data_IF_829246315036
#
_entry.id   IF_829246315036
#
_cell.length_a   1.000
_cell.length_b   1.000
_cell.length_c   1.000
_cell.angle_alpha   90.00
_cell.angle_beta   90.00
_cell.angle_gamma   90.00
#
_symmetry.space_group_name_H-M   'P 1'
#
loop_
_entity.id
_entity.type
_entity.pdbx_description
1 polymer ?
#
# COMPACT_ATOMS: atom_id res chain seq x y z
N UNK A 1 -38.48 -11.20 4.90
CA UNK A 1 -36.86 -12.06 5.02
C UNK A 1 -36.27 -10.98 5.35
N UNK A 2 -35.75 -10.87 6.51
CA UNK A 2 -34.98 -9.24 7.31
C UNK A 2 -33.72 -9.55 6.78
N UNK A 3 -33.05 -8.59 6.02
CA UNK A 3 -31.86 -8.30 5.90
C UNK A 3 -31.29 -7.24 7.17
N UNK A 4 -31.21 -8.17 8.15
CA UNK A 4 -30.48 -7.00 9.34
C UNK A 4 -29.23 -6.91 8.59
N UNK A 5 -28.89 -6.08 7.96
CA UNK A 5 -27.57 -5.68 7.41
C UNK A 5 -27.21 -4.57 8.53
N UNK A 6 -26.64 -4.76 9.63
CA UNK A 6 -26.20 -4.11 10.89
C UNK A 6 -24.91 -3.69 9.97
N UNK A 7 -24.80 -2.07 9.94
CA UNK A 7 -23.12 -1.89 8.99
C UNK A 7 -22.03 -1.99 9.93
N UNK A 8 -21.22 -3.30 9.19
CA UNK A 8 -19.87 -3.77 9.65
C UNK A 8 -19.03 -2.42 10.37
N UNK A 9 -18.90 -3.26 11.49
CA UNK A 9 -18.12 -1.64 12.23
C UNK A 9 -16.84 -2.05 12.16
N UNK A 10 -16.77 -0.86 11.01
CA UNK A 10 -15.21 -0.08 10.87
C UNK A 10 -13.57 -1.37 10.54
N UNK A 11 -14.33 -1.97 9.71
CA UNK A 11 -13.43 -3.52 9.44
C UNK A 11 -11.46 -2.66 9.37
N UNK A 12 -11.06 -2.01 10.45
CA UNK A 12 -9.86 -1.52 9.99
C UNK A 12 -8.96 -1.59 11.77
N UNK A 13 -10.12 -2.80 12.83
CA UNK A 13 -9.24 -2.60 13.74
C UNK A 13 -8.84 -4.39 13.87
N UNK A 14 -9.60 -5.20 12.96
CA UNK A 14 -9.19 -6.57 13.18
C UNK A 14 -7.52 -6.77 12.16
N UNK A 15 -7.22 -6.16 10.48
CA UNK A 15 -6.40 -5.69 10.23
C UNK A 15 -5.20 -4.78 10.97
N UNK A 16 -5.45 -4.28 11.35
CA UNK A 16 -4.49 -3.67 12.33
C UNK A 16 -3.85 -4.51 13.20
N UNK A 17 -4.63 -5.29 13.56
CA UNK A 17 -4.32 -5.94 15.27
C UNK A 17 -3.55 -7.21 14.38
N UNK A 18 -3.78 -7.90 13.31
CA UNK A 18 -2.99 -8.34 12.26
C UNK A 18 -1.79 -8.05 11.93
N UNK A 19 -1.60 -6.83 11.22
CA UNK A 19 -0.40 -6.17 10.51
C UNK A 19 0.50 -5.89 11.77
N UNK A 20 0.15 -5.30 13.16
CA UNK A 20 0.80 -5.07 14.24
C UNK A 20 1.20 -6.47 15.00
N UNK A 21 0.66 -8.03 14.80
CA UNK A 21 0.98 -8.93 15.55
C UNK A 21 1.91 -9.50 14.21
N UNK A 22 1.84 -9.53 12.82
CA UNK A 22 2.98 -9.71 12.29
C UNK A 22 4.55 -9.13 12.57
N UNK A 23 4.00 -7.78 12.73
CA UNK A 23 5.38 -6.98 12.89
C UNK A 23 6.19 -7.41 14.22
N UNK A 24 5.33 -7.59 15.45
CA UNK A 24 5.81 -7.89 16.25
C UNK A 24 6.61 -9.51 16.46
N UNK A 25 5.91 -9.93 15.81
CA UNK A 25 6.04 -11.73 15.41
C UNK A 25 8.09 -11.81 14.65
N UNK A 26 8.07 -10.74 13.50
CA UNK A 26 8.93 -10.55 12.84
C UNK A 26 10.21 -9.64 13.70
N UNK A 27 9.63 -8.92 14.43
CA UNK A 27 10.52 -8.76 15.37
C UNK A 27 11.66 -9.01 16.35
N UNK A 28 10.28 -10.55 16.82
CA UNK A 28 11.00 -11.25 17.35
C UNK A 28 11.91 -12.11 16.83
N UNK A 29 11.35 -12.63 16.28
CA UNK A 29 12.15 -13.17 14.61
C UNK A 29 13.98 -12.40 14.61
N UNK A 30 13.85 -11.04 14.52
CA UNK A 30 14.91 -9.94 14.69
C UNK A 30 15.85 -10.28 15.34
N UNK A 31 15.51 -10.26 16.74
CA UNK A 31 15.77 -10.25 17.79
C UNK A 31 16.86 -11.99 18.02
N UNK A 32 16.13 -13.23 17.72
CA UNK A 32 16.76 -13.96 17.92
C UNK A 32 17.64 -14.45 16.67
N UNK A 33 17.74 -14.14 15.51
CA UNK A 33 18.18 -14.00 14.58
C UNK A 33 19.00 -13.60 14.47
N UNK A 34 19.49 -12.04 14.98
CA UNK A 34 20.90 -10.94 15.38
C UNK A 34 21.65 -11.56 16.57
N UNK A 35 20.47 -12.20 17.67
CA UNK A 35 22.01 -12.85 17.97
C UNK A 35 22.57 -14.10 17.92
N UNK A 36 21.71 -14.64 16.92
CA UNK A 36 22.50 -16.13 16.82
C UNK A 36 23.00 -16.11 15.27
N UNK A 37 22.94 -15.19 14.11
CA UNK A 37 23.40 -15.54 13.31
C UNK A 37 24.44 -14.55 12.67
N UNK A 38 24.98 -13.40 13.76
CA UNK A 38 25.93 -12.82 13.83
C UNK A 38 25.82 -11.49 12.36
N UNK A 39 25.06 -11.74 11.30
CA UNK A 39 25.08 -11.28 9.95
C UNK A 39 24.35 -9.83 9.97
N UNK A 40 24.46 -8.69 9.51
CA UNK A 40 24.12 -7.71 9.54
C UNK A 40 23.08 -7.42 7.92
N UNK A 41 23.39 -7.75 7.14
CA UNK A 41 22.32 -7.80 5.93
C UNK A 41 20.47 -8.21 6.58
N UNK A 42 21.34 -9.71 6.69
CA UNK A 42 19.82 -10.20 7.42
C UNK A 42 18.83 -9.81 8.16
N UNK A 43 19.64 -9.41 9.79
CA UNK A 43 19.04 -8.72 10.56
C UNK A 43 18.40 -7.06 10.18
N UNK A 44 19.06 -6.59 9.37
CA UNK A 44 18.61 -5.19 8.91
C UNK A 44 17.26 -5.78 8.07
N UNK A 45 17.37 -6.44 7.18
CA UNK A 45 16.01 -6.84 6.32
C UNK A 45 14.96 -7.58 7.04
N UNK A 46 15.19 -8.07 8.49
CA UNK A 46 13.89 -8.01 9.43
C UNK A 46 13.86 -7.33 9.92
N UNK A 47 14.69 -6.53 10.50
CA UNK A 47 13.73 -4.95 11.42
C UNK A 47 13.13 -4.50 10.55
N UNK A 48 13.27 -4.19 9.20
CA UNK A 48 12.89 -3.14 8.15
C UNK A 48 11.56 -4.05 8.03
N UNK A 49 11.37 -5.12 7.73
CA UNK A 49 10.20 -6.14 7.84
C UNK A 49 9.37 -5.61 9.00
N UNK A 50 9.72 -6.09 10.40
CA UNK A 50 9.09 -5.41 11.53
C UNK A 50 8.52 -4.06 11.33
N UNK A 51 9.06 -3.08 10.86
CA UNK A 51 9.27 -2.02 10.95
C UNK A 51 7.77 -1.70 10.03
N UNK A 52 8.10 -2.26 8.84
CA UNK A 52 6.54 -2.23 7.81
C UNK A 52 5.50 -2.65 8.46
N UNK A 53 5.69 -3.86 9.08
CA UNK A 53 4.46 -4.32 9.22
C UNK A 53 3.70 -3.52 10.60
N UNK A 54 4.59 -2.92 11.46
CA UNK A 54 4.59 -2.19 12.78
C UNK A 54 4.45 -0.49 12.23
N UNK A 55 4.27 -0.09 10.65
CA UNK A 55 3.56 0.97 9.88
C UNK A 55 2.51 0.85 9.98
N UNK A 56 2.65 -0.07 8.80
CA UNK A 56 0.92 -0.39 7.97
C UNK A 56 0.16 -0.74 9.10
N UNK A 57 0.16 -1.33 10.35
CA UNK A 57 -0.34 -1.34 11.67
C UNK A 57 -0.80 -0.71 12.28
N UNK A 58 0.00 0.04 12.16
CA UNK A 58 -0.31 1.52 13.08
C UNK A 58 -1.20 2.37 12.56
N UNK A 59 -0.78 2.82 11.15
CA UNK A 59 -1.79 3.25 10.13
C UNK A 59 -3.14 3.23 10.56
N UNK A 60 -3.30 1.74 10.13
CA UNK A 60 -5.06 1.15 10.07
C UNK A 60 -5.18 1.59 11.15
N UNK A 61 -4.62 1.19 12.50
CA UNK A 61 -5.27 1.36 13.91
C UNK A 61 -5.55 3.20 13.94
N UNK A 62 -4.84 4.01 12.98
CA UNK A 62 -5.14 5.41 13.56
C UNK A 62 -6.43 5.92 12.63
N UNK A 63 -6.12 5.19 11.88
CA UNK A 63 -7.62 5.01 10.18
C UNK A 63 -9.33 4.65 11.36
N UNK A 64 -8.85 3.66 11.89
CA UNK A 64 -10.02 2.65 12.72
C UNK A 64 -10.68 3.99 13.75
N UNK A 65 -9.54 4.27 14.50
CA UNK A 65 -10.04 5.34 15.47
C UNK A 65 -10.72 6.82 15.23
N UNK A 66 -9.58 7.42 13.72
CA UNK A 66 -10.92 8.13 13.26
C UNK A 66 -11.92 8.33 12.77
N UNK A 67 -12.31 7.28 12.08
CA UNK A 67 -13.44 6.47 11.54
C UNK A 67 -14.72 6.06 12.68
N UNK A 68 -14.14 5.90 13.94
CA UNK A 68 -14.97 5.99 15.01
C UNK A 68 -15.32 6.96 15.26
N UNK A 69 -14.61 8.06 15.53
CA UNK A 69 -14.77 9.40 16.40
C UNK A 69 -16.29 10.37 15.28
N UNK A 70 -17.52 10.26 15.99
CA UNK A 70 -18.59 10.73 15.54
C UNK A 70 -18.36 12.36 15.03
N UNK A 71 -17.52 12.99 15.80
CA UNK A 71 -16.80 14.29 15.58
C UNK A 71 -16.37 14.57 14.35
N UNK A 72 -15.36 13.38 13.99
CA UNK A 72 -14.38 13.14 12.67
C UNK A 72 -15.07 13.18 11.52
N UNK A 73 -16.07 12.59 11.77
CA UNK A 73 -16.78 11.74 10.58
C UNK A 73 -18.11 12.64 10.04
N UNK A 74 -18.64 13.60 11.00
CA UNK A 74 -19.97 14.19 10.54
C UNK A 74 -21.06 13.63 10.65
N UNK A 75 -21.87 13.98 12.23
CA UNK A 75 -23.28 13.04 12.02
C UNK A 75 -23.89 12.81 10.20
N UNK A 76 -23.87 12.18 9.90
CA UNK A 76 -24.53 11.29 8.43
C UNK A 76 -23.90 11.84 7.45
N UNK A 77 -22.13 11.23 7.25
CA UNK A 77 -21.91 11.06 5.63
C UNK A 77 -22.48 10.14 4.59
N UNK A 78 -23.43 11.30 4.32
CA UNK A 78 -23.92 10.49 3.17
C UNK A 78 -22.79 9.92 2.71
N UNK A 79 -23.09 8.57 2.32
CA UNK A 79 -22.54 7.53 1.39
C UNK A 79 -21.85 8.37 -0.13
N UNK A 80 -20.97 8.61 0.01
CA UNK A 80 -20.40 9.08 -1.45
C UNK A 80 -21.13 7.92 -2.69
N UNK A 81 -22.07 9.42 -3.61
CA UNK A 81 -22.43 8.84 -4.66
C UNK A 81 -21.15 7.95 -5.76
N UNK A 82 -21.31 6.85 -5.87
CA UNK A 82 -20.61 5.18 -6.83
C UNK A 82 -19.14 5.64 -6.82
N UNK A 83 -18.53 5.22 -5.84
CA UNK A 83 -16.43 5.26 -6.16
C UNK A 83 -16.27 5.17 -7.47
N UNK A 84 -15.75 5.93 -8.08
CA UNK A 84 -15.69 6.65 -9.59
C UNK A 84 -14.47 5.05 -10.14
N UNK A 85 -14.84 4.14 -10.66
CA UNK A 85 -14.16 2.52 -10.97
C UNK A 85 -14.19 3.31 -12.67
N UNK A 86 -12.57 3.32 -12.96
CA UNK A 86 -12.61 3.23 -14.61
C UNK A 86 -12.56 2.01 -15.47
N UNK A 87 -13.29 1.87 -15.65
CA UNK A 87 -14.11 0.47 -16.85
C UNK A 87 -12.40 0.24 -17.52
N UNK A 88 -12.04 0.68 -17.69
CA UNK A 88 -10.85 0.46 -18.71
C UNK A 88 -9.50 1.42 -18.77
N UNK A 89 -8.49 1.35 -18.21
CA UNK A 89 -7.07 2.07 -18.59
C UNK A 89 -5.90 1.18 -19.02
N UNK A 90 -5.71 1.78 -19.93
CA UNK A 90 -4.31 1.23 -20.75
C UNK A 90 -2.96 1.76 -19.61
N UNK A 91 -3.23 2.86 -18.99
CA UNK A 91 -1.91 3.73 -18.24
C UNK A 91 -1.13 2.22 -16.86
N UNK A 92 -1.96 1.86 -16.50
CA UNK A 92 -1.24 0.33 -16.02
C UNK A 92 -0.50 -0.69 -16.58
N UNK A 93 -0.52 -0.73 -17.56
CA UNK A 93 0.50 -1.50 -18.84
C UNK A 93 1.76 -0.88 -18.95
N UNK A 94 1.55 0.49 -19.45
CA UNK A 94 2.63 1.25 -19.71
C UNK A 94 3.47 1.31 -18.34
N UNK A 95 2.66 1.47 -17.41
CA UNK A 95 3.74 1.68 -16.04
C UNK A 95 4.69 0.46 -16.11
N UNK A 96 4.00 -0.88 -16.05
CA UNK A 96 4.30 -1.96 -15.81
C UNK A 96 5.61 -2.46 -17.39
N UNK A 97 5.07 -2.01 -18.44
CA UNK A 97 5.77 -2.48 -19.17
C UNK A 97 7.44 -1.10 -19.40
N UNK A 98 7.05 -0.26 -18.78
CA UNK A 98 8.39 0.97 -18.57
C UNK A 98 9.29 0.58 -17.20
N UNK A 99 8.42 -0.40 -16.46
CA UNK A 99 9.28 -0.83 -15.08
C UNK A 99 10.14 -1.37 -15.64
N UNK A 100 9.86 -2.46 -16.20
CA UNK A 100 10.67 -3.78 -16.79
C UNK A 100 11.39 -3.37 -17.82
N UNK A 101 11.28 -2.43 -18.51
CA UNK A 101 12.60 -1.95 -19.29
C UNK A 101 13.89 -0.88 -18.16
N UNK A 102 12.68 -0.13 -17.69
CA UNK A 102 13.80 0.89 -16.73
C UNK A 102 14.63 -0.58 -15.43
N UNK A 103 14.22 -1.75 -14.79
CA UNK A 103 15.01 -2.63 -14.36
C UNK A 103 16.00 -3.39 -15.30
N UNK A 104 15.19 -3.57 -16.16
CA UNK A 104 16.53 -4.46 -17.03
C UNK A 104 17.72 -3.36 -17.23
N UNK A 105 17.09 -1.81 -17.53
CA UNK A 105 18.11 -1.07 -18.18
C UNK A 105 19.26 -0.84 -17.06
N UNK A 106 18.85 -1.10 -15.67
CA UNK A 106 19.81 -1.26 -14.90
C UNK A 106 21.09 -2.37 -15.06
N UNK A 107 20.67 -3.14 -15.86
CA UNK A 107 22.13 -4.32 -15.85
C UNK A 107 22.68 -3.79 -17.38
N UNK A 108 21.46 -3.31 -18.85
CA UNK A 108 22.36 -3.01 -20.05
C UNK A 108 22.85 -1.93 -20.32
N UNK A 109 22.51 -0.86 -19.20
CA UNK A 109 22.87 0.32 -19.11
C UNK A 109 21.95 2.00 -19.62
N UNK A 110 22.65 2.77 -19.55
CA UNK A 110 21.45 4.15 -19.88
C UNK A 110 20.81 4.19 -20.27
N UNK A 111 21.19 3.58 -21.85
CA UNK A 111 20.57 3.49 -22.66
C UNK A 111 19.10 2.86 -22.95
N UNK A 112 19.22 1.79 -22.18
CA UNK A 112 17.72 1.21 -22.03
C UNK A 112 16.84 1.95 -20.72
N UNK A 113 17.59 2.40 -19.32
CA UNK A 113 17.42 2.67 -18.58
C UNK A 113 16.99 4.22 -18.54
N UNK A 114 16.80 4.78 -19.16
CA UNK A 114 16.12 6.35 -19.76
C UNK A 114 15.04 6.62 -20.15
N UNK A 115 14.97 5.24 -21.46
CA UNK A 115 13.99 5.35 -21.89
C UNK A 115 12.19 4.73 -21.22
N UNK A 116 13.52 3.79 -20.17
CA UNK A 116 12.10 3.31 -19.40
C UNK A 116 11.82 4.05 -18.26
N UNK A 117 12.50 4.73 -17.94
CA UNK A 117 12.26 5.42 -16.92
C UNK A 117 11.44 6.52 -17.00
N UNK A 118 11.49 7.30 -18.47
CA UNK A 118 10.42 8.05 -18.87
C UNK A 118 8.90 7.52 -19.63
N UNK A 119 8.98 6.15 -19.91
CA UNK A 119 8.04 5.40 -20.15
C UNK A 119 6.85 5.51 -18.66
N UNK A 120 7.44 4.89 -17.44
CA UNK A 120 7.12 5.24 -16.46
C UNK A 120 6.38 6.54 -15.82
N UNK A 121 7.33 7.56 -15.82
CA UNK A 121 6.66 8.55 -15.87
C UNK A 121 5.55 9.22 -16.54
N UNK A 122 5.70 9.19 -17.86
CA UNK A 122 4.65 9.48 -18.71
C UNK A 122 3.22 8.60 -18.32
N UNK A 123 3.57 7.49 -18.19
CA UNK A 123 2.39 6.38 -17.91
C UNK A 123 1.44 6.77 -16.78
N UNK A 124 2.39 7.28 -15.42
CA UNK A 124 1.87 7.70 -14.24
C UNK A 124 1.14 8.61 -14.37
N UNK A 125 1.91 9.74 -14.52
CA UNK A 125 1.36 10.96 -14.95
C UNK A 125 -0.02 11.07 -16.33
N UNK A 126 -0.11 10.28 -17.40
CA UNK A 126 -1.22 9.78 -17.78
C UNK A 126 -2.10 9.21 -17.04
N UNK A 127 -2.22 7.85 -16.27
CA UNK A 127 -3.03 7.44 -15.20
C UNK A 127 -3.70 8.75 -14.31
N UNK A 128 -2.63 9.33 -13.82
CA UNK A 128 -3.01 10.65 -12.85
C UNK A 128 -3.61 11.66 -13.69
N UNK A 129 -3.91 12.04 -15.26
CA UNK A 129 -4.52 13.06 -15.63
C UNK A 129 -6.22 11.94 -16.16
N UNK A 130 -6.06 10.84 -16.03
CA UNK A 130 -7.18 9.94 -16.72
C UNK A 130 -7.99 10.37 -15.63
N UNK A 131 -7.60 9.89 -14.15
CA UNK A 131 -8.09 10.40 -12.89
C UNK A 131 -8.69 11.49 -12.66
N UNK A 132 -8.57 12.43 -12.74
CA UNK A 132 -8.95 13.85 -12.77
C UNK A 132 -9.64 14.37 -13.48
N UNK A 133 -10.38 13.62 -14.68
CA UNK A 133 -10.65 13.54 -15.60
C UNK A 133 -12.56 13.00 -15.99
N UNK A 134 -12.47 12.03 -15.14
CA UNK A 134 -13.75 10.51 -14.80
C UNK A 134 -13.91 10.36 -16.02
N UNK A 135 -12.59 9.70 -17.00
CA UNK A 135 -12.76 9.41 -18.27
C UNK A 135 -12.65 7.80 -18.51
#
# INVERSE_FOLDING_TARGET
MREDGAPDKAGGRVEARIFLGIGAAVLGMTVVYGATADERAGTTMLLLTAGLGALTGAYLAHQSRRAADPAATGGNREVPEEAYLPHASIWPLGVGAGCVVMANGLALGAWALVPGAMLTVASVWGYARQSRRRD
#
